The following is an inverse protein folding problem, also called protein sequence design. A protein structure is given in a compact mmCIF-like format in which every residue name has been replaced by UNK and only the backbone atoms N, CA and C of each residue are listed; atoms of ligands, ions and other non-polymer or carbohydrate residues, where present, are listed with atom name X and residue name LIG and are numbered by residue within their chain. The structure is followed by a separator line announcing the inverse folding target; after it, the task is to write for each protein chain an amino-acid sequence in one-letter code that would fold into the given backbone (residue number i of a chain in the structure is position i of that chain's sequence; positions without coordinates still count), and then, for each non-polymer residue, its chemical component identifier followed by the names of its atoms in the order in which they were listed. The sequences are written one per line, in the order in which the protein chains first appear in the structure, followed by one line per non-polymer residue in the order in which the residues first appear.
data_IF_788955438659
#
_entry.id   IF_788955438659
#
_cell.length_a   1.000
_cell.length_b   1.000
_cell.length_c   1.000
_cell.angle_alpha   90.00
_cell.angle_beta   90.00
_cell.angle_gamma   90.00
#
_symmetry.space_group_name_H-M   'P 1'
#
loop_
_entity.id
_entity.type
_entity.pdbx_description
1 polymer ?
#
# COMPACT_ATOMS: atom_id res chain seq x y z
N UNK A 1 70.30 9.85 17.63
CA UNK A 1 69.10 10.72 16.69
C UNK A 1 68.68 9.94 15.28
N UNK A 2 69.33 8.96 14.88
CA UNK A 2 69.31 8.02 13.85
C UNK A 2 68.46 6.88 13.78
N UNK A 3 68.28 6.14 15.21
CA UNK A 3 67.48 4.87 15.71
C UNK A 3 65.92 4.69 15.37
N UNK A 4 65.56 5.98 15.54
CA UNK A 4 63.74 6.18 15.79
C UNK A 4 63.31 6.21 14.26
N UNK A 5 63.74 6.73 13.61
CA UNK A 5 63.55 6.89 12.06
C UNK A 5 63.44 6.09 11.03
N UNK A 6 64.87 4.82 11.28
CA UNK A 6 64.66 3.58 10.92
C UNK A 6 63.88 3.15 10.85
N UNK A 7 63.27 2.81 12.63
CA UNK A 7 62.15 2.19 12.91
C UNK A 7 60.81 2.31 12.07
N UNK A 8 60.59 3.81 11.92
CA UNK A 8 59.19 3.64 11.60
C UNK A 8 59.14 3.79 10.00
N UNK A 9 60.45 4.17 9.33
CA UNK A 9 60.51 3.33 8.26
C UNK A 9 60.43 2.03 7.98
N UNK A 10 60.95 1.16 8.48
CA UNK A 10 60.39 -0.74 8.65
C UNK A 10 58.88 -0.79 8.67
N UNK A 11 59.01 -0.08 9.90
CA UNK A 11 57.10 -0.25 10.09
C UNK A 11 56.21 0.54 9.36
N UNK A 12 56.80 1.57 8.67
CA UNK A 12 55.51 1.97 7.05
C UNK A 12 55.84 1.18 5.67
N UNK A 13 57.05 0.51 6.12
CA UNK A 13 56.77 -0.14 4.44
C UNK A 13 56.18 -2.02 4.55
N UNK A 14 55.97 -2.08 6.12
CA UNK A 14 55.64 -3.47 6.57
C UNK A 14 53.79 -2.70 6.18
N UNK A 15 53.23 -2.03 6.33
CA UNK A 15 51.95 -1.42 6.71
C UNK A 15 51.78 -0.74 4.94
N UNK A 16 52.73 -0.77 4.29
CA UNK A 16 52.11 -0.49 2.88
C UNK A 16 51.92 -1.82 2.02
N UNK A 17 52.83 -2.86 2.44
CA UNK A 17 52.70 -4.24 2.24
C UNK A 17 51.36 -5.45 2.81
N UNK A 18 51.51 -4.38 4.10
CA UNK A 18 50.00 -5.40 4.31
C UNK A 18 48.65 -4.60 3.58
N UNK A 19 48.45 -3.22 3.74
CA UNK A 19 47.58 -2.40 2.91
C UNK A 19 47.57 -2.91 0.97
N UNK A 20 48.71 -3.41 0.70
CA UNK A 20 48.86 -3.87 -0.79
C UNK A 20 48.26 -4.85 -1.18
N UNK A 21 48.23 -6.00 0.24
CA UNK A 21 47.38 -7.39 0.28
C UNK A 21 45.86 -7.09 0.49
N UNK A 22 45.55 -6.60 1.70
CA UNK A 22 44.44 -6.38 1.90
C UNK A 22 43.32 -5.44 0.67
N UNK A 23 43.98 -4.64 0.26
CA UNK A 23 43.24 -4.20 -1.08
C UNK A 23 43.47 -4.94 -2.61
N UNK A 24 43.97 -6.01 -2.89
CA UNK A 24 44.14 -7.55 -3.52
C UNK A 24 43.15 -8.01 -3.23
N UNK A 25 42.98 -8.73 -1.61
CA UNK A 25 42.38 -9.33 -1.24
C UNK A 25 40.77 -9.18 -1.32
N UNK A 26 40.51 -8.19 -0.78
CA UNK A 26 39.30 -7.51 -0.33
C UNK A 26 38.71 -7.00 -2.50
N UNK A 27 39.68 -6.95 -3.18
CA UNK A 27 39.17 -7.02 -4.52
C UNK A 27 38.97 -8.47 -4.83
N UNK A 28 39.55 -8.67 -4.80
CA UNK A 28 38.77 -10.17 -5.07
C UNK A 28 38.02 -10.81 -4.54
N UNK A 29 37.36 -10.55 -3.52
CA UNK A 29 36.92 -10.94 -2.24
C UNK A 29 35.28 -10.47 -2.98
N UNK A 30 35.34 -9.29 -2.95
CA UNK A 30 34.14 -7.82 -3.83
C UNK A 30 34.25 -8.68 -5.16
N UNK A 31 35.17 -9.23 -6.43
CA UNK A 31 34.85 -10.02 -7.45
C UNK A 31 33.89 -11.23 -7.52
N UNK A 32 34.15 -11.89 -6.90
CA UNK A 32 34.09 -13.40 -6.37
C UNK A 32 32.11 -12.84 -5.59
N UNK A 33 32.01 -11.94 -4.94
CA UNK A 33 30.66 -11.43 -4.75
C UNK A 33 29.63 -11.13 -5.07
N UNK A 34 30.44 -10.19 -6.24
CA UNK A 34 29.79 -9.25 -7.75
C UNK A 34 29.23 -10.31 -8.55
N UNK A 35 30.23 -11.59 -9.12
CA UNK A 35 30.17 -12.63 -9.50
C UNK A 35 28.90 -13.55 -9.59
N UNK A 36 28.92 -13.61 -8.47
CA UNK A 36 27.91 -14.71 -7.33
C UNK A 36 26.74 -13.68 -7.16
N UNK A 37 26.16 -13.04 -6.83
CA UNK A 37 25.40 -12.03 -6.91
C UNK A 37 24.73 -12.21 -8.00
N UNK A 38 25.52 -11.74 -9.48
CA UNK A 38 25.35 -11.79 -11.36
C UNK A 38 24.62 -12.97 -11.47
N UNK A 39 25.15 -14.16 -11.19
CA UNK A 39 24.44 -15.47 -11.60
C UNK A 39 23.39 -15.79 -10.95
N UNK A 40 23.27 -15.00 -9.48
CA UNK A 40 21.79 -15.38 -8.79
C UNK A 40 20.67 -14.63 -9.80
N UNK A 41 20.94 -13.53 -10.30
CA UNK A 41 20.22 -12.26 -11.17
C UNK A 41 19.83 -13.00 -11.98
N UNK A 42 20.56 -14.14 -13.00
CA UNK A 42 20.28 -14.11 -14.17
C UNK A 42 19.41 -15.55 -14.34
N UNK A 43 18.78 -15.80 -13.01
CA UNK A 43 18.32 -17.19 -12.30
C UNK A 43 16.92 -16.66 -12.17
N UNK A 44 16.82 -14.83 -12.11
CA UNK A 44 15.55 -14.74 -12.01
C UNK A 44 14.83 -14.16 -12.54
N UNK A 45 13.39 -14.79 -13.04
CA UNK A 45 12.44 -13.95 -13.58
C UNK A 45 11.80 -12.23 -13.25
N UNK A 46 12.07 -11.63 -14.13
CA UNK A 46 11.71 -9.88 -14.09
C UNK A 46 10.42 -9.42 -13.55
N UNK A 47 9.62 -10.35 -13.79
CA UNK A 47 7.97 -10.18 -13.89
C UNK A 47 7.27 -10.56 -12.95
N UNK A 48 7.44 -11.74 -12.20
CA UNK A 48 7.16 -12.70 -11.42
C UNK A 48 8.29 -12.86 -10.34
N UNK A 49 7.91 -12.91 -9.17
CA UNK A 49 8.34 -13.42 -7.82
C UNK A 49 8.73 -14.68 -7.43
N UNK A 50 10.05 -14.95 -7.47
CA UNK A 50 10.56 -16.70 -7.20
C UNK A 50 9.49 -17.40 -6.56
N UNK A 51 9.45 -16.48 -5.29
CA UNK A 51 8.62 -17.17 -3.86
C UNK A 51 7.47 -16.43 -3.19
N UNK A 52 6.44 -16.69 -2.94
CA UNK A 52 5.23 -15.31 -2.36
C UNK A 52 4.58 -16.67 -0.99
N UNK A 53 5.36 -17.25 -0.70
CA UNK A 53 5.32 -17.79 0.64
C UNK A 53 4.58 -17.18 2.00
N UNK A 54 5.47 -16.09 1.90
CA UNK A 54 5.12 -15.10 2.77
C UNK A 54 4.29 -14.10 2.47
N UNK A 55 3.63 -14.00 1.37
CA UNK A 55 2.74 -12.77 0.76
C UNK A 55 1.17 -13.86 0.29
N UNK A 56 0.91 -14.37 1.00
CA UNK A 56 0.14 -16.04 0.84
C UNK A 56 -1.37 -15.19 0.77
N UNK A 57 -1.68 -14.07 1.33
CA UNK A 57 -2.82 -13.45 1.69
C UNK A 57 -2.58 -11.71 1.97
N UNK A 58 -3.29 -11.65 1.13
CA UNK A 58 -3.19 -9.76 0.80
C UNK A 58 -3.42 -8.84 2.44
N UNK A 59 -2.76 -7.69 2.88
CA UNK A 59 -2.64 -7.00 3.87
C UNK A 59 -3.86 -6.19 3.42
N UNK A 60 -4.42 -5.00 4.14
CA UNK A 60 -5.30 -4.03 3.99
C UNK A 60 -4.39 -2.96 5.10
N UNK A 61 -4.34 -1.47 4.31
CA UNK A 61 -4.67 -0.17 4.42
C UNK A 61 -5.15 0.62 4.09
N UNK A 62 -4.83 1.76 5.23
CA UNK A 62 -6.14 2.93 4.57
C UNK A 62 -5.22 4.03 4.49
N UNK A 63 -5.82 5.27 3.56
CA UNK A 63 -5.18 6.56 3.60
C UNK A 63 -6.48 7.46 3.40
N UNK A 64 -6.24 8.61 4.28
CA UNK A 64 -5.18 8.96 4.53
C UNK A 64 -4.69 8.63 5.91
N UNK A 65 -3.02 8.66 5.72
CA UNK A 65 -2.35 8.26 6.94
C UNK A 65 -2.16 9.17 8.04
N UNK A 66 -1.91 8.93 9.05
CA UNK A 66 -1.49 10.28 10.34
C UNK A 66 -0.20 10.24 10.58
N UNK A 67 0.90 11.21 10.67
CA UNK A 67 2.32 11.02 11.86
C UNK A 67 2.33 10.51 12.46
N UNK A 68 1.31 10.37 13.61
CA UNK A 68 1.13 9.09 14.36
C UNK A 68 0.59 8.26 14.28
N UNK A 69 0.81 7.70 13.14
CA UNK A 69 0.17 6.18 12.34
C UNK A 69 -1.29 6.19 11.43
N UNK A 70 -2.14 5.05 12.09
CA UNK A 70 -3.15 4.81 11.62
C UNK A 70 -4.53 5.86 12.38
N UNK A 71 -4.42 6.46 13.10
CA UNK A 71 -5.01 7.13 13.73
C UNK A 71 -5.47 8.65 13.15
N UNK A 72 -6.80 9.13 12.97
CA UNK A 72 -7.14 9.68 12.33
C UNK A 72 -7.51 10.97 13.65
N UNK A 73 -7.34 11.78 13.81
CA UNK A 73 -7.60 13.05 14.93
C UNK A 73 -7.74 14.33 14.08
N UNK A 74 -9.00 14.89 14.10
CA UNK A 74 -9.15 16.42 13.68
C UNK A 74 -10.32 17.01 14.45
N UNK A 75 -10.07 18.43 14.33
CA UNK A 75 -11.06 19.28 14.64
C UNK A 75 -12.07 19.92 13.80
N UNK A 76 -12.96 19.85 13.73
CA UNK A 76 -14.00 19.78 12.68
C UNK A 76 -14.25 21.50 12.48
N UNK A 77 -13.88 21.90 13.55
CA UNK A 77 -14.08 23.64 13.61
C UNK A 77 -12.98 24.73 12.68
N UNK A 78 -11.68 23.76 12.82
CA UNK A 78 -10.38 24.01 12.74
C UNK A 78 -10.04 23.16 10.97
N UNK A 79 -10.16 24.12 10.01
CA UNK A 79 -10.04 23.85 8.59
C UNK A 79 -8.39 22.93 8.37
N UNK A 80 -7.63 24.06 9.62
CA UNK A 80 -6.01 23.80 9.31
C UNK A 80 -6.09 22.02 9.89
N UNK A 81 -6.74 21.41 10.71
CA UNK A 81 -6.62 20.34 11.64
C UNK A 81 -6.74 18.98 10.33
N UNK A 82 -7.60 18.98 9.63
CA UNK A 82 -7.86 18.01 8.74
C UNK A 82 -7.44 18.70 6.67
N UNK A 83 -6.68 19.80 6.65
CA UNK A 83 -5.76 20.26 6.04
C UNK A 83 -5.06 18.99 5.24
N UNK A 84 -4.12 18.42 6.14
CA UNK A 84 -3.38 17.27 5.59
C UNK A 84 -3.65 15.83 5.28
N UNK A 85 -5.23 15.65 6.23
CA UNK A 85 -5.62 14.33 5.63
C UNK A 85 -6.50 14.52 3.92
N UNK A 86 -6.84 15.81 3.98
CA UNK A 86 -7.27 16.10 2.74
C UNK A 86 -6.27 16.29 1.68
N UNK A 87 -5.32 17.06 1.36
CA UNK A 87 -4.19 17.26 0.75
C UNK A 87 -3.60 15.69 -0.01
N UNK A 88 -3.49 14.54 1.59
CA UNK A 88 -3.22 13.54 1.47
C UNK A 88 -3.95 12.79 0.52
N UNK A 89 -5.26 12.50 0.82
CA UNK A 89 -6.41 11.90 0.08
C UNK A 89 -6.40 12.59 -1.37
N UNK A 90 -6.19 13.99 -2.02
CA UNK A 90 -5.94 14.70 -3.08
C UNK A 90 -4.81 13.61 -4.24
N UNK A 91 -3.59 14.17 -3.33
CA UNK A 91 -2.31 13.80 -3.47
C UNK A 91 -2.42 12.20 -3.81
N UNK A 92 -2.89 11.09 -3.13
CA UNK A 92 -3.30 9.69 -3.29
C UNK A 92 -4.62 9.30 -4.94
N UNK A 93 -5.37 10.62 -4.74
CA UNK A 93 -6.47 9.74 -5.56
C UNK A 93 -6.22 10.40 -7.22
N UNK A 94 -5.24 11.38 -7.14
CA UNK A 94 -4.56 12.46 -8.76
C UNK A 94 -4.34 10.91 -10.14
N UNK A 95 -3.79 9.71 -9.38
CA UNK A 95 -3.71 8.98 -10.56
C UNK A 95 -5.02 8.12 -11.04
N UNK A 96 -6.20 8.47 -10.42
CA UNK A 96 -7.37 7.50 -10.38
C UNK A 96 -8.31 8.48 -10.97
N UNK A 97 -8.02 9.96 -11.25
CA UNK A 97 -8.78 10.54 -11.74
C UNK A 97 -8.97 10.25 -13.40
N UNK A 98 -10.34 10.24 -14.22
CA UNK A 98 -10.97 9.24 -14.63
C UNK A 98 -10.24 9.88 -16.46
N UNK A 99 -9.59 11.14 -16.63
CA UNK A 99 -9.08 11.36 -17.73
C UNK A 99 -7.61 11.07 -17.74
N UNK A 100 -7.21 10.30 -16.60
CA UNK A 100 -5.95 9.62 -16.44
C UNK A 100 -6.15 8.33 -17.16
N UNK A 101 -6.90 7.60 -16.10
CA UNK A 101 -7.46 6.32 -16.47
C UNK A 101 -7.78 6.01 -18.05
N UNK A 102 -8.71 6.57 -18.42
CA UNK A 102 -9.24 7.08 -19.74
C UNK A 102 -8.18 6.64 -20.64
N UNK A 103 -6.90 7.25 -20.27
CA UNK A 103 -5.67 7.51 -21.42
C UNK A 103 -5.02 6.17 -21.28
N UNK A 104 -4.84 5.75 -20.22
CA UNK A 104 -3.60 4.49 -19.73
C UNK A 104 -4.09 3.52 -19.82
N UNK A 105 -5.65 3.10 -19.20
CA UNK A 105 -6.10 1.80 -18.89
C UNK A 105 -7.25 1.13 -19.77
N UNK A 106 -8.19 0.73 -19.33
CA UNK A 106 -8.98 0.06 -20.67
C UNK A 106 -10.22 -0.22 -19.96
N UNK A 107 -11.37 -0.04 -20.46
CA UNK A 107 -12.87 -0.73 -19.88
C UNK A 107 -12.59 -2.24 -19.93
N UNK A 108 -13.14 -3.00 -18.80
CA UNK A 108 -12.93 -4.25 -18.05
C UNK A 108 -14.78 -4.54 -18.23
N UNK A 109 -14.98 -6.19 -18.24
CA UNK A 109 -16.09 -6.59 -18.05
C UNK A 109 -15.80 -6.60 -17.01
N UNK A 110 -17.07 -6.56 -15.97
CA UNK A 110 -17.31 -7.25 -14.53
C UNK A 110 -17.44 -8.44 -14.21
N UNK A 111 -16.98 -8.61 -13.11
CA UNK A 111 -17.39 -10.28 -12.89
C UNK A 111 -16.18 -11.23 -13.22
N UNK A 112 -15.50 -10.88 -14.26
CA UNK A 112 -14.91 -12.06 -14.62
C UNK A 112 -13.29 -11.18 -14.61
N UNK A 113 -12.39 -12.70 -14.38
CA UNK A 113 -10.94 -12.66 -13.76
C UNK A 113 -10.61 -11.58 -15.44
N UNK A 114 -9.34 -10.98 -14.98
CA UNK A 114 -8.76 -9.98 -16.58
C UNK A 114 -7.69 -11.57 -16.80
N UNK A 115 -7.97 -12.49 -17.66
CA UNK A 115 -7.29 -13.13 -17.98
C UNK A 115 -6.10 -13.21 -19.39
N UNK A 116 -6.32 -12.30 -20.10
CA UNK A 116 -6.64 -11.82 -21.19
C UNK A 116 -4.19 -12.49 -21.54
N UNK A 117 -4.43 -12.84 -22.80
CA UNK A 117 -3.66 -13.84 -23.29
C UNK A 117 -2.19 -12.55 -24.05
N UNK A 118 -2.85 -11.33 -23.94
CA UNK A 118 -2.09 -10.11 -24.95
C UNK A 118 -0.43 -10.38 -24.45
N UNK A 119 0.13 -10.38 -25.23
CA UNK A 119 1.55 -10.01 -24.94
C UNK A 119 2.04 -8.64 -24.24
N UNK A 120 1.01 -7.59 -23.68
CA UNK A 120 1.28 -6.48 -22.38
C UNK A 120 -0.19 -6.41 -21.81
N UNK A 121 -0.61 -7.48 -20.73
CA UNK A 121 -1.96 -7.17 -20.48
C UNK A 121 -1.70 -6.10 -19.88
N UNK A 122 -3.32 -5.01 -20.34
CA UNK A 122 -3.59 -4.20 -20.11
C UNK A 122 -4.32 -4.04 -18.67
N UNK A 123 -4.28 -2.68 -17.96
CA UNK A 123 -5.05 -2.77 -16.31
C UNK A 123 -6.05 -2.31 -16.81
N UNK A 124 -7.49 -2.44 -15.53
CA UNK A 124 -8.43 -2.02 -15.95
C UNK A 124 -8.56 -0.65 -14.99
N UNK A 125 -9.52 0.18 -15.94
CA UNK A 125 -9.92 1.42 -15.07
C UNK A 125 -10.35 1.14 -14.04
N UNK A 126 -9.99 2.14 -12.87
CA UNK A 126 -10.58 2.57 -12.02
C UNK A 126 -10.67 4.03 -11.62
N UNK A 127 -11.80 4.22 -12.13
CA UNK A 127 -12.29 6.20 -12.00
C UNK A 127 -12.77 6.21 -10.63
N UNK A 128 -12.24 7.68 -10.23
CA UNK A 128 -12.46 8.35 -9.48
C UNK A 128 -13.93 8.68 -8.85
N UNK A 129 -14.50 8.88 -9.80
CA UNK A 129 -15.90 8.90 -9.47
C UNK A 129 -16.80 7.78 -8.80
N UNK A 130 -15.98 6.49 -9.23
CA UNK A 130 -16.59 5.15 -8.07
C UNK A 130 -16.72 5.75 -7.09
N UNK A 131 -16.08 6.32 -6.44
CA UNK A 131 -16.15 6.70 -4.87
C UNK A 131 -16.97 7.52 -4.23
N UNK A 132 -17.76 8.00 -5.45
CA UNK A 132 -19.05 8.69 -5.23
C UNK A 132 -18.66 9.96 -4.05
N UNK A 133 -19.49 10.12 -2.62
CA UNK A 133 -19.47 11.39 -2.59
C UNK A 133 -17.88 11.43 -1.65
N UNK A 134 -16.93 10.09 -1.55
CA UNK A 134 -15.80 10.26 -1.42
C UNK A 134 -14.54 10.87 -2.14
N UNK A 135 -14.92 11.09 -3.53
CA UNK A 135 -14.22 10.98 -4.65
C UNK A 135 -13.73 12.66 -4.41
N UNK A 136 -14.24 13.46 -3.53
CA UNK A 136 -13.30 14.53 -4.05
C UNK A 136 -13.60 15.75 -4.88
N UNK A 137 -14.47 15.08 -5.93
CA UNK A 137 -14.85 15.67 -6.98
C UNK A 137 -16.33 16.83 -6.13
N UNK A 138 -17.34 16.30 -5.76
CA UNK A 138 -18.72 17.37 -5.32
C UNK A 138 -17.93 18.07 -3.97
N UNK A 139 -17.35 17.57 -3.06
CA UNK A 139 -16.84 17.48 -1.77
C UNK A 139 -15.31 17.61 -1.53
N UNK A 140 -14.58 18.74 -2.26
CA UNK A 140 -13.03 18.86 -1.90
C UNK A 140 -12.52 18.34 -0.16
N UNK A 141 -13.32 18.81 0.67
CA UNK A 141 -12.74 18.21 1.76
C UNK A 141 -13.14 16.64 2.01
N UNK A 142 -13.53 16.01 1.15
CA UNK A 142 -13.91 14.66 1.66
C UNK A 142 -14.84 14.17 2.98
N UNK A 143 -15.47 14.65 3.36
CA UNK A 143 -16.73 14.89 4.79
C UNK A 143 -15.86 15.64 5.96
N UNK A 144 -14.71 16.20 5.62
CA UNK A 144 -14.06 16.03 7.06
C UNK A 144 -14.67 17.63 7.81
N UNK A 145 -14.65 18.43 7.03
CA UNK A 145 -15.80 20.11 7.11
C UNK A 145 -17.09 19.40 8.17
N UNK A 146 -17.47 18.31 7.44
CA UNK A 146 -19.22 18.01 7.66
C UNK A 146 -18.96 17.48 9.35
N UNK A 147 -17.64 16.98 9.26
CA UNK A 147 -17.53 15.70 10.83
C UNK A 147 -17.71 14.19 10.32
N UNK A 148 -17.48 13.74 9.03
CA UNK A 148 -18.33 12.94 8.10
C UNK A 148 -16.96 12.33 7.41
N UNK A 149 -16.03 12.09 8.16
CA UNK A 149 -14.70 12.03 7.14
C UNK A 149 -15.37 10.68 6.14
N UNK A 150 -14.43 10.75 5.00
CA UNK A 150 -13.86 9.29 4.42
C UNK A 150 -12.76 8.79 4.19
N UNK A 151 -12.37 7.82 4.99
CA UNK A 151 -11.41 6.34 4.86
C UNK A 151 -11.29 5.50 3.88
N UNK A 152 -10.64 6.05 2.74
CA UNK A 152 -10.19 4.96 1.68
C UNK A 152 -10.00 3.52 2.27
N UNK A 153 -9.98 2.40 2.18
CA UNK A 153 -8.97 0.94 2.38
C UNK A 153 -9.06 0.68 1.43
N UNK A 154 -7.73 0.55 0.85
CA UNK A 154 -7.15 -0.32 0.23
C UNK A 154 -6.93 -1.73 0.53
N UNK A 155 -6.59 -3.08 -0.75
CA UNK A 155 -5.80 -3.98 -0.37
C UNK A 155 -4.47 -4.19 -0.21
N UNK A 156 -3.77 -4.96 -0.37
CA UNK A 156 -2.34 -5.23 -0.81
C UNK A 156 -2.30 -5.30 -2.00
N UNK A 157 -1.23 -5.28 -2.77
CA UNK A 157 -1.30 -5.73 -4.42
C UNK A 157 -0.43 -7.60 -4.41
N UNK A 158 -0.71 -8.36 -4.80
CA UNK A 158 -0.16 -9.44 -4.90
C UNK A 158 -0.56 -10.03 -6.29
N UNK A 159 0.82 -10.72 -6.59
CA UNK A 159 0.92 -10.89 -8.28
C UNK A 159 0.59 -12.49 -8.27
N UNK A 160 -0.56 -12.56 -9.38
CA UNK A 160 -0.93 -14.00 -9.86
C UNK A 160 -2.03 -14.19 -8.78
N UNK A 161 -2.59 -13.40 -7.24
CA UNK A 161 -3.08 -13.20 -6.24
C UNK A 161 -4.89 -13.54 -7.35
N UNK A 162 -5.78 -14.70 -7.35
CA UNK A 162 -6.97 -14.64 -7.64
C UNK A 162 -8.27 -15.03 -6.32
N UNK A 163 -8.90 -14.18 -5.89
CA UNK A 163 -9.64 -14.58 -4.76
C UNK A 163 -11.23 -14.83 -5.02
N UNK A 164 -11.14 -16.34 -4.66
CA UNK A 164 -12.18 -17.09 -4.37
C UNK A 164 -13.47 -16.10 -4.30
N UNK A 165 -14.86 -16.41 -5.00
CA UNK A 165 -15.94 -16.25 -4.80
C UNK A 165 -16.19 -14.20 -4.89
N UNK A 166 -16.96 -13.37 -4.10
CA UNK A 166 -16.89 -12.04 -4.72
C UNK A 166 -16.31 -11.28 -3.51
N UNK A 167 -14.92 -10.70 -3.35
CA UNK A 167 -14.65 -10.36 -2.28
C UNK A 167 -14.97 -8.98 -1.76
N UNK A 168 -14.88 -8.22 -1.19
CA UNK A 168 -15.97 -7.07 -0.43
C UNK A 168 -14.85 -6.96 0.77
N UNK A 169 -14.84 -5.40 0.93
CA UNK A 169 -13.96 -4.90 2.67
C UNK A 169 -15.53 -4.21 3.08
N UNK A 170 -15.57 -4.69 4.67
CA UNK A 170 -16.63 -4.99 5.71
C UNK A 170 -15.95 -4.22 7.07
N UNK A 171 -16.50 -3.37 6.91
CA UNK A 171 -16.16 -1.92 8.34
C UNK A 171 -16.75 -2.33 9.52
N UNK A 172 -16.34 -2.55 10.67
CA UNK A 172 -17.03 -3.01 12.09
C UNK A 172 -16.53 -1.98 12.93
N UNK A 173 -17.14 -1.46 14.00
CA UNK A 173 -17.20 -0.51 15.26
C UNK A 173 -16.90 -1.81 16.23
N UNK A 174 -15.61 -1.18 17.32
CA UNK A 174 -15.81 -2.39 18.15
C UNK A 174 -16.94 -2.05 19.95
N UNK A 175 -17.23 -0.91 19.78
CA UNK A 175 -18.62 0.28 20.17
C UNK A 175 -19.61 0.21 19.25
N UNK A 176 -20.59 -0.62 19.86
CA UNK A 176 -21.88 -0.48 18.84
C UNK A 176 -22.62 1.24 19.12
N UNK A 177 -21.98 2.18 18.86
CA UNK A 177 -22.15 3.72 19.11
C UNK A 177 -23.17 4.38 18.42
N UNK A 178 -23.82 3.91 17.20
CA UNK A 178 -24.65 4.44 16.73
C UNK A 178 -24.15 5.58 15.64
N UNK A 179 -22.83 4.13 15.19
CA UNK A 179 -22.24 4.72 13.67
C UNK A 179 -23.12 3.74 12.69
N UNK A 180 -22.90 4.82 11.51
CA UNK A 180 -23.17 4.66 10.58
C UNK A 180 -22.35 4.60 9.06
N UNK A 181 -21.67 3.50 8.66
CA UNK A 181 -21.08 3.38 8.03
C UNK A 181 -21.30 2.96 6.25
N UNK A 182 -20.79 4.38 5.22
CA UNK A 182 -21.56 3.90 3.84
C UNK A 182 -20.25 4.07 2.76
N UNK A 183 -20.19 2.74 1.80
CA UNK A 183 -19.39 2.30 1.26
C UNK A 183 -19.51 2.85 0.35
N UNK A 184 -18.16 2.86 -1.07
CA UNK A 184 -17.98 3.38 -2.28
C UNK A 184 -17.17 2.65 -2.70
N UNK A 185 -17.33 1.82 -3.95
CA UNK A 185 -18.66 1.21 -4.54
C UNK A 185 -19.11 0.54 -3.40
N UNK A 186 -20.61 0.71 -3.70
CA UNK A 186 -21.78 -0.21 -2.65
C UNK A 186 -21.00 -1.50 -2.46
N UNK A 187 -21.75 -1.64 -0.80
CA UNK A 187 -20.90 -3.11 0.20
C UNK A 187 -19.96 -2.97 -0.43
N UNK A 188 -19.13 -2.17 -0.74
CA UNK A 188 -17.89 -2.14 -0.56
C UNK A 188 -16.94 -3.35 -1.09
N UNK A 189 -17.52 -3.47 -2.24
CA UNK A 189 -17.28 -4.73 -3.27
C UNK A 189 -16.23 -4.20 -3.86
N UNK A 190 -15.06 -5.20 -4.57
CA UNK A 190 -14.00 -5.12 -5.30
C UNK A 190 -14.11 -6.31 -6.62
N UNK A 191 -14.46 -5.67 -7.66
CA UNK A 191 -15.03 -6.64 -8.78
C UNK A 191 -13.68 -7.49 -9.12
N UNK A 192 -13.89 -9.00 -9.88
CA UNK A 192 -12.74 -9.93 -9.84
C UNK A 192 -12.11 -9.15 -11.15
N UNK A 193 -12.81 -7.96 -12.08
CA UNK A 193 -11.77 -7.63 -13.13
C UNK A 193 -10.76 -7.21 -12.97
N UNK A 194 -10.47 -6.61 -11.56
CA UNK A 194 -9.08 -6.34 -11.19
C UNK A 194 -8.21 -7.20 -10.93
N UNK A 195 -8.71 -8.54 -10.95
CA UNK A 195 -7.56 -9.68 -10.83
C UNK A 195 -7.36 -10.43 -12.15
N UNK A 196 -6.25 -11.33 -12.07
CA UNK A 196 -5.01 -11.09 -11.73
C UNK A 196 -4.34 -9.62 -11.54
N UNK A 197 -3.30 -9.53 -10.49
CA UNK A 197 -2.46 -8.55 -10.82
C UNK A 197 -1.17 -9.13 -11.40
N UNK A 198 -0.85 -8.45 -12.31
CA UNK A 198 1.09 -8.94 -12.92
C UNK A 198 1.88 -8.70 -12.75
N UNK A 199 2.31 -7.29 -11.98
CA UNK A 199 3.28 -7.00 -11.71
C UNK A 199 3.46 -5.67 -12.21
N UNK A 200 4.71 -5.10 -11.67
CA UNK A 200 4.56 -3.52 -12.27
C UNK A 200 5.01 -3.23 -13.48
N UNK A 201 5.87 -3.82 -13.68
CA UNK A 201 7.00 -4.54 -14.98
C UNK A 201 5.73 -4.89 -16.56
N UNK A 202 4.88 -5.58 -16.04
CA UNK A 202 3.65 -5.96 -16.78
C UNK A 202 2.50 -4.98 -17.34
N UNK A 203 2.07 -4.52 -15.92
CA UNK A 203 0.99 -3.74 -15.85
C UNK A 203 1.51 -2.44 -15.26
N UNK A 204 2.27 -1.61 -15.92
CA UNK A 204 3.03 -0.62 -15.20
C UNK A 204 1.66 0.69 -14.75
N UNK A 205 0.37 1.18 -15.13
CA UNK A 205 -0.62 1.90 -14.95
C UNK A 205 -1.64 1.38 -14.51
N UNK A 206 -1.57 -0.11 -13.51
CA UNK A 206 -2.50 -0.62 -13.14
C UNK A 206 -2.98 0.16 -12.02
N UNK A 207 -4.45 0.79 -11.68
CA UNK A 207 -4.63 1.39 -10.73
C UNK A 207 -5.68 -0.01 -10.00
N UNK A 208 -4.76 -0.09 -8.36
CA UNK A 208 -6.01 -0.58 -7.70
C UNK A 208 -7.27 -0.37 -7.27
N UNK A 209 -7.96 -1.11 -7.49
CA UNK A 209 -9.46 -1.17 -6.90
C UNK A 209 -9.30 -0.28 -5.18
N UNK A 210 -10.12 0.54 -4.98
CA UNK A 210 -10.62 1.02 -4.02
C UNK A 210 -11.98 0.97 -3.57
N UNK A 211 -12.00 1.16 -2.34
CA UNK A 211 -13.06 1.44 -1.31
C UNK A 211 -13.25 2.43 -0.37
N UNK A 212 -13.69 3.29 -0.40
CA UNK A 212 -14.26 4.90 0.36
C UNK A 212 -15.04 4.06 1.41
N UNK A 213 -14.60 4.54 2.39
CA UNK A 213 -15.73 4.28 3.67
C UNK A 213 -16.38 5.67 4.39
N UNK A 214 -16.95 6.14 4.36
CA UNK A 214 -17.81 7.37 4.88
C UNK A 214 -18.34 7.12 6.33
N UNK A 215 -17.92 7.87 7.37
CA UNK A 215 -18.08 7.31 8.36
C UNK A 215 -19.03 8.81 9.03
N UNK A 216 -20.13 8.36 9.49
CA UNK A 216 -21.04 9.37 10.33
C UNK A 216 -21.05 8.86 11.60
N UNK A 217 -21.20 10.08 12.66
CA UNK A 217 -21.31 9.69 13.84
C UNK A 217 -22.70 10.52 14.42
N UNK A 218 -23.56 9.77 14.93
CA UNK A 218 -24.27 10.27 16.03
C UNK A 218 -23.88 11.63 17.07
N UNK A 219 -22.48 10.80 18.10
CA UNK A 219 -21.87 11.54 18.70
C UNK A 219 -20.41 11.89 18.61
N UNK A 220 -20.04 12.92 18.74
CA UNK A 220 -18.76 13.77 18.72
C UNK A 220 -18.17 13.05 20.45
N UNK A 221 -17.97 11.79 20.39
CA UNK A 221 -17.82 11.05 21.91
C UNK A 221 -16.01 11.79 22.32
N UNK A 222 -15.71 12.16 23.29
CA UNK A 222 -14.44 12.46 23.54
C UNK A 222 -13.37 11.65 23.67
N UNK A 223 -13.49 10.26 23.78
CA UNK A 223 -12.97 9.07 23.20
C UNK A 223 -12.88 8.58 21.69
N UNK A 224 -12.19 8.89 21.11
CA UNK A 224 -11.88 8.34 19.23
C UNK A 224 -12.54 6.91 19.12
N UNK A 225 -13.36 6.44 18.12
CA UNK A 225 -13.95 5.16 18.13
C UNK A 225 -13.09 4.43 17.33
N UNK A 226 -12.98 3.15 17.67
CA UNK A 226 -12.26 1.90 17.03
C UNK A 226 -12.90 1.44 16.04
N UNK A 227 -12.39 1.53 14.97
CA UNK A 227 -12.95 0.35 13.46
C UNK A 227 -11.81 -0.65 13.31
N UNK A 228 -12.44 -1.51 12.85
CA UNK A 228 -11.76 -2.41 12.34
C UNK A 228 -12.42 -3.41 11.15
N UNK A 229 -11.66 -3.06 9.96
CA UNK A 229 -11.94 -3.51 8.32
C UNK A 229 -11.51 -5.08 8.33
N UNK A 230 -12.09 -5.21 7.56
CA UNK A 230 -11.79 -7.48 6.86
C UNK A 230 -12.01 -7.37 5.69
N UNK A 231 -11.83 -8.25 4.35
CA UNK A 231 -11.94 -8.86 3.73
C UNK A 231 -12.95 -9.51 3.73
N UNK A 232 -14.21 -9.91 2.96
CA UNK A 232 -15.12 -10.48 3.30
C UNK A 232 -15.45 -11.50 1.83
N UNK A 233 -16.39 -12.42 1.45
CA UNK A 233 -16.77 -13.10 0.64
C UNK A 233 -15.67 -13.71 -0.47
N UNK A 234 -14.75 -14.06 -0.16
CA UNK A 234 -13.27 -14.79 -0.47
C UNK A 234 -12.57 -15.77 0.78
N UNK A 235 -12.89 -17.01 0.77
CA UNK A 235 -12.30 -17.96 1.57
C UNK A 235 -11.03 -18.30 1.55
N UNK A 236 -10.52 -18.69 0.62
CA UNK A 236 -9.04 -18.43 0.45
C UNK A 236 -7.73 -16.92 0.70
N UNK A 237 -8.83 -16.03 1.67
CA UNK A 237 -8.55 -15.16 2.20
C UNK A 237 -8.04 -15.01 2.97
N UNK A 238 -7.00 -15.07 4.11
CA UNK A 238 -6.87 -15.05 5.67
C UNK A 238 -7.40 -13.59 6.13
N UNK A 239 -8.36 -13.61 7.39
CA UNK A 239 -8.40 -12.29 7.80
C UNK A 239 -8.05 -11.99 9.33
N UNK A 240 -7.48 -13.02 9.77
CA UNK A 240 -6.58 -13.04 10.55
C UNK A 240 -5.25 -14.15 11.08
N UNK A 241 -4.33 -13.30 11.42
CA UNK A 241 -3.12 -14.01 12.08
C UNK A 241 -2.94 -13.12 12.99
N UNK A 242 -2.35 -13.79 14.42
CA UNK A 242 -1.80 -13.03 15.48
C UNK A 242 -0.40 -12.59 15.33
N UNK A 243 0.18 -13.11 14.24
CA UNK A 243 1.78 -12.33 14.86
C UNK A 243 1.49 -10.88 13.55
N UNK A 244 0.66 -11.10 12.19
CA UNK A 244 0.25 -9.91 11.36
C UNK A 244 -0.78 -9.13 11.68
N UNK A 245 -1.32 -8.27 12.60
CA UNK A 245 -2.66 -7.80 12.91
C UNK A 245 -3.07 -7.26 11.50
N UNK A 246 -2.05 -6.54 10.35
CA UNK A 246 -2.69 -6.22 8.64
C UNK A 246 -3.24 -7.41 7.95
N UNK A 247 -2.97 -8.57 8.06
CA UNK A 247 -2.87 -9.60 7.50
C UNK A 247 -4.30 -9.68 7.30
N UNK A 248 -5.58 -9.65 5.87
CA UNK A 248 -6.56 -9.08 5.84
C UNK A 248 -7.43 -8.75 6.94
N UNK A 249 -7.03 -7.62 7.44
CA UNK A 249 -8.03 -6.94 8.07
C UNK A 249 -6.65 -5.54 8.68
N UNK A 250 -7.64 -4.70 8.60
CA UNK A 250 -7.25 -3.10 9.31
C UNK A 250 -7.69 -2.40 10.33
N UNK A 251 -7.03 -2.23 11.36
CA UNK A 251 -7.34 -1.19 12.67
C UNK A 251 -7.24 0.38 12.72
N UNK A 252 -7.78 1.02 12.99
CA UNK A 252 -7.49 2.38 12.87
C UNK A 252 -8.82 2.71 13.61
N UNK A 253 -8.24 4.22 14.69
CA UNK A 253 -9.04 5.25 15.34
C UNK A 253 -9.50 6.77 14.92
N UNK A 254 -10.16 6.39 14.83
CA UNK A 254 -11.29 7.92 14.52
C UNK A 254 -11.54 9.04 15.68
N UNK A 255 -11.11 9.89 15.56
CA UNK A 255 -11.51 10.94 17.08
C UNK A 255 -12.01 12.18 16.27
N UNK A 256 -13.57 12.81 16.38
CA UNK A 256 -13.91 13.96 15.94
C UNK A 256 -14.14 14.98 16.90
N UNK A 257 -13.21 15.79 16.64
CA UNK A 257 -13.11 17.30 18.00
C UNK A 257 -14.27 18.05 17.39
N UNK A 258 -15.02 18.92 18.61
CA UNK A 258 -15.68 19.84 18.23
C UNK A 258 -14.88 20.82 17.34
#
# INVERSE_FOLDING_TARGET
MNGEKGARLLQSAELTLILLFYLVFYGFLAGLFTFTMWVMLQTLDDNVPKYRDRVSSPGLMISPKSDSGLDIDFRRSDPKSYKAYVDALDAFLQPYNDSTQGAKNVLCTPGLYREDDESKKKACQFNRTMLGQCSGIDDTSYGYSNGTPCVIVKMNRIIGLKPEGNPSINCTSKKDDGVQLLYFPDYGKIDLMYFPYYGKKVQATYAQPLVAVKITTSNATKEGIQFECKIHGSPNLKNSDDRDKFLGRITFKVQIRD
#
